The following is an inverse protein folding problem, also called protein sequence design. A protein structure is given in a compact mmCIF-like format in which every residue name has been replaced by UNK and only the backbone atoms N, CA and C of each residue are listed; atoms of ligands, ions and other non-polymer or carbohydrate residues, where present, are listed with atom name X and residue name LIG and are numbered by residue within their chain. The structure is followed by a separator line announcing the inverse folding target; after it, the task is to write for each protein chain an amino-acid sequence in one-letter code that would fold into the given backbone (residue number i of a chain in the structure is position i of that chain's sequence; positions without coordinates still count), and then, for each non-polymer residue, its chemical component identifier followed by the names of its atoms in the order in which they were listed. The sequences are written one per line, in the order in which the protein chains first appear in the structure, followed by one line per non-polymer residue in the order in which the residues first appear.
data_IF_214610934656
#
_entry.id   IF_214610934656
#
_cell.length_a   1.000
_cell.length_b   1.000
_cell.length_c   1.000
_cell.angle_alpha   90.00
_cell.angle_beta   90.00
_cell.angle_gamma   90.00
#
_symmetry.space_group_name_H-M   'P 1'
#
loop_
_entity.id
_entity.type
_entity.pdbx_description
1 polymer ?
#
# COMPACT_ATOMS: atom_id res chain seq x y z
N UNK A 1 -17.50 6.86 -26.37
CA UNK A 1 -16.28 6.13 -26.99
C UNK A 1 -16.08 5.87 -25.97
N UNK A 2 -15.82 4.03 -26.46
CA UNK A 2 -15.14 3.22 -25.20
C UNK A 2 -13.85 3.59 -25.49
N UNK A 3 -13.27 3.99 -24.21
CA UNK A 3 -11.39 4.34 -24.05
C UNK A 3 -11.13 2.79 -24.43
N UNK A 4 -10.07 2.81 -24.96
CA UNK A 4 -9.14 1.42 -24.91
C UNK A 4 -7.86 1.37 -24.07
N UNK A 5 -7.65 0.40 -24.07
CA UNK A 5 -6.97 -0.46 -23.20
C UNK A 5 -5.47 -0.91 -24.39
N UNK A 6 -4.15 -0.65 -24.29
CA UNK A 6 -3.37 -1.40 -25.16
C UNK A 6 -1.76 -1.33 -24.15
N UNK A 7 -1.42 -2.79 -24.58
CA UNK A 7 -0.21 -3.60 -23.92
C UNK A 7 0.90 -2.72 -25.05
N UNK A 8 1.85 -2.17 -24.92
CA UNK A 8 3.10 -1.77 -25.56
C UNK A 8 4.48 -1.62 -24.27
N UNK A 9 5.53 -2.13 -25.16
CA UNK A 9 6.43 -2.31 -24.11
C UNK A 9 6.23 -2.74 -22.71
N UNK A 10 5.46 -3.77 -22.42
CA UNK A 10 5.41 -4.31 -20.95
C UNK A 10 4.51 -3.52 -20.05
N UNK A 11 4.07 -2.10 -20.87
CA UNK A 11 3.16 -1.39 -20.35
C UNK A 11 1.66 -1.35 -20.66
N UNK A 12 0.61 -1.53 -19.69
CA UNK A 12 -0.62 -1.15 -20.19
C UNK A 12 -0.92 0.08 -19.83
N UNK A 13 -1.27 0.62 -21.60
CA UNK A 13 -1.86 2.35 -21.30
C UNK A 13 -3.36 2.07 -21.81
N UNK A 14 -3.79 2.95 -20.52
CA UNK A 14 -5.52 3.38 -20.24
C UNK A 14 -5.86 4.69 -20.73
N UNK A 15 -6.86 4.91 -21.23
CA UNK A 15 -7.09 6.31 -21.42
C UNK A 15 -8.19 6.63 -20.28
N UNK A 16 -9.07 5.73 -19.91
CA UNK A 16 -9.83 6.28 -18.93
C UNK A 16 -9.93 5.30 -17.37
N UNK A 17 -10.70 5.17 -16.69
CA UNK A 17 -11.03 3.93 -15.59
C UNK A 17 -11.70 2.88 -15.97
N UNK A 18 -12.60 3.11 -16.98
CA UNK A 18 -13.42 1.74 -17.99
C UNK A 18 -12.06 1.05 -18.66
N UNK A 19 -11.56 1.19 -19.13
CA UNK A 19 -10.63 1.07 -20.19
C UNK A 19 -9.57 -0.01 -19.09
N UNK A 20 -9.16 0.36 -17.91
CA UNK A 20 -8.64 -0.63 -16.88
C UNK A 20 -9.40 -1.80 -16.78
N UNK A 21 -10.86 -1.02 -16.27
CA UNK A 21 -11.72 -2.44 -15.64
C UNK A 21 -12.00 -3.06 -16.72
N UNK A 22 -12.15 -2.94 -18.22
CA UNK A 22 -12.54 -3.82 -18.63
C UNK A 22 -11.33 -5.12 -18.88
N UNK A 23 -9.57 -4.43 -19.09
CA UNK A 23 -8.43 -5.01 -18.79
C UNK A 23 -8.64 -6.13 -17.67
N UNK A 24 -8.89 -5.64 -16.29
CA UNK A 24 -9.46 -6.38 -15.33
C UNK A 24 -10.37 -7.32 -14.96
N UNK A 25 -11.22 -7.15 -15.68
CA UNK A 25 -12.48 -7.87 -15.89
C UNK A 25 -12.04 -9.24 -16.49
N UNK A 26 -11.03 -9.27 -17.79
CA UNK A 26 -10.55 -10.71 -18.36
C UNK A 26 -9.16 -10.90 -17.71
N UNK A 27 -8.71 -10.38 -16.86
CA UNK A 27 -7.09 -10.93 -16.44
C UNK A 27 -7.44 -11.25 -14.80
N UNK A 28 -8.06 -10.43 -14.13
CA UNK A 28 -7.81 -10.16 -12.98
C UNK A 28 -7.43 -11.82 -12.09
N UNK A 29 -8.03 -12.57 -12.44
CA UNK A 29 -7.54 -13.99 -11.62
C UNK A 29 -6.68 -14.50 -12.02
N UNK A 30 -6.02 -14.38 -13.48
CA UNK A 30 -4.90 -15.20 -13.75
C UNK A 30 -3.52 -14.57 -13.99
N UNK A 31 -3.66 -13.34 -14.29
CA UNK A 31 -2.46 -12.09 -14.28
C UNK A 31 -1.68 -12.50 -12.56
N UNK A 32 -0.44 -12.15 -12.84
CA UNK A 32 0.35 -12.30 -11.73
C UNK A 32 0.56 -10.28 -11.11
N UNK A 33 0.81 -9.46 -12.73
CA UNK A 33 0.94 -8.07 -12.36
C UNK A 33 0.65 -7.40 -13.37
N UNK A 34 0.12 -6.43 -13.51
CA UNK A 34 0.65 -5.27 -14.51
C UNK A 34 1.27 -4.44 -14.29
N UNK A 35 1.87 -3.62 -15.20
CA UNK A 35 2.60 -2.56 -15.16
C UNK A 35 1.51 -0.99 -15.72
N UNK A 36 0.70 -0.13 -15.32
CA UNK A 36 -0.17 0.86 -15.96
C UNK A 36 0.79 2.01 -16.64
N UNK A 37 0.82 1.97 -17.54
CA UNK A 37 1.84 3.66 -17.96
C UNK A 37 0.61 4.79 -17.65
N UNK A 38 1.26 6.07 -17.06
CA UNK A 38 0.72 6.97 -16.61
C UNK A 38 1.65 8.54 -17.07
N UNK A 39 0.63 9.44 -17.61
CA UNK A 39 1.16 10.60 -18.05
C UNK A 39 2.02 11.50 -16.82
N UNK A 40 3.09 11.70 -16.69
CA UNK A 40 3.53 12.68 -15.44
C UNK A 40 2.80 13.87 -15.87
N UNK A 41 2.56 15.03 -14.85
CA UNK A 41 1.31 16.24 -14.77
C UNK A 41 2.49 16.86 -15.77
N UNK A 42 1.28 17.84 -16.58
CA UNK A 42 1.90 18.52 -17.96
C UNK A 42 1.99 17.82 -18.97
N UNK A 43 1.75 16.41 -19.07
CA UNK A 43 2.10 15.53 -20.11
C UNK A 43 0.47 15.71 -20.86
N UNK A 44 0.35 16.18 -22.04
CA UNK A 44 -0.86 16.10 -22.70
C UNK A 44 -1.14 14.58 -23.06
N UNK A 45 -2.09 13.93 -22.54
CA UNK A 45 -2.38 12.64 -22.96
C UNK A 45 -3.66 12.11 -22.32
N UNK A 46 -4.48 11.37 -22.81
CA UNK A 46 -5.45 10.87 -22.55
C UNK A 46 -5.37 9.22 -21.47
N UNK A 47 -5.32 9.59 -20.16
CA UNK A 47 -4.95 8.79 -19.27
C UNK A 47 -5.61 8.43 -17.71
N UNK A 48 -6.03 7.33 -17.55
CA UNK A 48 -6.83 7.06 -16.19
C UNK A 48 -5.73 7.64 -15.11
N UNK A 49 -6.36 8.31 -14.14
CA UNK A 49 -4.82 8.57 -13.12
C UNK A 49 -4.85 7.86 -12.02
N UNK A 50 -3.44 7.87 -11.44
CA UNK A 50 -3.40 6.85 -10.36
C UNK A 50 -4.01 6.68 -9.32
N UNK A 51 -4.87 7.63 -8.75
CA UNK A 51 -6.14 7.25 -8.30
C UNK A 51 -7.65 6.43 -8.57
N UNK A 52 -7.85 6.86 -9.74
CA UNK A 52 -8.80 6.14 -10.51
C UNK A 52 -8.31 4.68 -10.54
N UNK A 53 -7.07 4.63 -11.06
CA UNK A 53 -6.47 3.11 -11.07
C UNK A 53 -6.85 2.44 -9.89
N UNK A 54 -6.08 3.05 -9.03
CA UNK A 54 -6.16 2.55 -7.55
C UNK A 54 -8.23 1.72 -7.33
N UNK A 55 -8.48 2.93 -7.33
CA UNK A 55 -10.28 2.43 -7.37
C UNK A 55 -10.78 1.58 -7.92
N UNK A 56 -10.09 1.13 -9.26
CA UNK A 56 -10.97 0.02 -10.11
C UNK A 56 -9.97 -1.34 -9.53
N UNK A 57 -8.90 -1.19 -9.47
CA UNK A 57 -7.86 -2.09 -8.48
C UNK A 57 -8.28 -2.73 -7.48
N UNK A 58 -8.78 -1.93 -6.63
CA UNK A 58 -9.59 -2.48 -5.29
C UNK A 58 -10.89 -3.10 -5.50
N UNK A 59 -11.47 -2.36 -6.40
CA UNK A 59 -12.55 -3.62 -6.56
C UNK A 59 -12.78 -5.13 -7.57
N UNK A 60 -11.45 -5.35 -7.78
CA UNK A 60 -11.04 -6.92 -8.20
C UNK A 60 -9.92 -7.18 -7.53
N UNK A 61 -9.75 -6.90 -6.44
CA UNK A 61 -8.83 -7.27 -5.25
C UNK A 61 -7.78 -7.34 -5.39
N UNK A 62 -7.45 -6.11 -6.28
CA UNK A 62 -5.55 -5.71 -6.22
C UNK A 62 -5.38 -4.63 -5.86
N UNK A 63 -4.05 -4.22 -6.06
CA UNK A 63 -3.32 -3.08 -5.42
C UNK A 63 -2.43 -2.63 -5.98
N UNK A 64 -1.80 -1.44 -5.78
CA UNK A 64 -1.09 -0.86 -6.49
C UNK A 64 0.27 -1.42 -5.71
N UNK A 65 1.38 -0.97 -6.21
CA UNK A 65 2.93 -1.69 -6.21
C UNK A 65 4.16 -0.27 -6.20
N UNK A 66 5.20 -0.67 -6.59
CA UNK A 66 6.02 -0.30 -6.81
C UNK A 66 6.03 0.64 -7.96
N UNK A 67 6.37 1.96 -7.95
CA UNK A 67 6.34 2.97 -9.61
C UNK A 67 7.97 2.73 -10.26
N UNK A 68 7.77 2.85 -11.59
CA UNK A 68 9.08 2.57 -11.87
C UNK A 68 9.27 4.03 -13.66
N UNK A 69 9.78 4.02 -14.18
CA UNK A 69 10.27 4.70 -15.00
C UNK A 69 10.98 4.58 -16.50
N UNK A 70 10.97 3.23 -16.20
CA UNK A 70 11.56 2.20 -17.73
C UNK A 70 10.56 2.00 -18.17
N UNK A 71 10.67 1.37 -19.45
CA UNK A 71 9.56 0.58 -20.44
C UNK A 71 8.48 1.85 -20.40
N UNK A 72 8.65 2.99 -20.76
CA UNK A 72 7.62 3.70 -20.86
C UNK A 72 8.47 5.01 -21.78
N UNK A 73 7.54 5.91 -22.57
CA UNK A 73 8.21 7.43 -23.11
C UNK A 73 8.69 7.85 -22.23
N UNK A 74 9.40 8.76 -22.79
CA UNK A 74 9.89 10.37 -21.77
C UNK A 74 8.72 11.45 -21.49
N UNK A 75 8.17 11.79 -20.24
CA UNK A 75 7.46 12.30 -20.04
C UNK A 75 6.12 11.48 -19.27
N UNK A 76 6.45 10.36 -19.52
CA UNK A 76 5.58 8.84 -18.34
C UNK A 76 6.53 8.43 -17.69
N UNK A 77 5.41 7.45 -16.89
CA UNK A 77 5.87 6.93 -15.25
C UNK A 77 5.27 5.22 -15.50
N UNK A 78 5.27 4.14 -14.79
CA UNK A 78 4.41 3.39 -14.73
C UNK A 78 4.11 3.26 -13.33
N UNK A 79 2.75 2.39 -12.90
CA UNK A 79 2.26 2.28 -11.78
C UNK A 79 2.02 0.50 -11.65
N UNK A 80 3.11 0.02 -10.57
CA UNK A 80 2.73 -1.80 -10.92
C UNK A 80 1.20 -1.70 -9.68
N UNK A 81 0.36 -2.93 -10.32
CA UNK A 81 -1.06 -3.40 -9.59
C UNK A 81 -0.95 -4.88 -10.09
N UNK A 82 -1.32 -5.45 -8.60
CA UNK A 82 -0.98 -6.95 -8.43
C UNK A 82 -2.11 -7.68 -7.62
N UNK A 83 -2.34 -8.63 -8.02
CA UNK A 83 -3.41 -9.04 -6.88
C UNK A 83 -3.06 -9.05 -5.60
N UNK A 84 -3.41 -8.69 -4.59
CA UNK A 84 -3.42 -8.77 -3.01
C UNK A 84 -3.22 -10.30 -2.87
N UNK A 85 -1.95 -10.48 -2.17
CA UNK A 85 -1.80 -11.47 -1.98
C UNK A 85 -2.43 -11.51 -0.02
N UNK A 86 -2.84 -13.25 -0.03
CA UNK A 86 -3.83 -13.64 1.17
C UNK A 86 -3.63 -12.58 2.60
N UNK A 87 -2.47 -12.00 3.23
CA UNK A 87 -2.51 -12.04 4.19
C UNK A 87 -1.72 -10.18 3.89
N UNK A 88 -2.25 -9.66 2.63
CA UNK A 88 -1.54 -8.16 2.91
C UNK A 88 -2.38 -7.24 3.52
N UNK A 89 -1.82 -6.43 4.54
CA UNK A 89 -1.93 -5.65 5.08
C UNK A 89 -2.87 -4.45 4.89
N UNK A 90 -4.39 -3.76 5.43
CA UNK A 90 -5.15 -2.32 4.46
C UNK A 90 -4.37 -1.92 4.96
N UNK A 91 -4.35 -0.59 4.56
CA UNK A 91 -4.38 0.88 4.89
C UNK A 91 -5.30 1.41 5.63
N UNK A 92 -5.69 2.70 6.09
CA UNK A 92 -7.04 3.45 5.99
C UNK A 92 -7.30 4.17 5.12
N UNK A 93 -6.63 4.22 4.61
CA UNK A 93 -6.74 5.05 3.09
C UNK A 93 -8.12 4.15 1.90
N UNK A 94 -7.22 2.86 1.70
CA UNK A 94 -7.52 1.82 1.32
C UNK A 94 -9.18 1.43 1.30
N UNK A 95 -9.01 1.40 3.11
CA UNK A 95 -10.27 0.97 3.80
C UNK A 95 -11.66 1.89 3.31
N UNK A 96 -10.79 3.27 3.68
CA UNK A 96 -12.37 4.67 3.07
C UNK A 96 -12.64 4.08 1.30
N UNK A 97 -11.40 4.01 0.67
CA UNK A 97 -11.81 3.75 -1.11
C UNK A 97 -12.96 2.28 -0.75
N UNK A 98 -12.32 1.59 -0.52
CA UNK A 98 -12.78 0.66 -0.19
C UNK A 98 -14.76 0.44 -0.13
N UNK A 99 -15.03 1.40 1.45
CA UNK A 99 -16.37 1.38 1.47
C UNK A 99 -16.79 2.39 0.90
N UNK A 100 -16.40 3.37 0.24
CA UNK A 100 -17.01 4.01 -0.96
C UNK A 100 -17.32 3.39 -2.00
N UNK A 101 -16.44 2.37 -2.31
CA UNK A 101 -16.45 1.69 -3.79
C UNK A 101 -17.35 0.66 -3.24
N UNK A 102 -18.07 0.01 -2.00
CA UNK A 102 -19.15 -0.56 -1.87
C UNK A 102 -20.44 -0.01 -1.77
N UNK A 103 -20.38 1.27 -1.47
CA UNK A 103 -21.43 2.11 -1.51
C UNK A 103 -21.99 2.23 -2.85
N UNK A 104 -21.04 2.30 -3.38
CA UNK A 104 -21.10 3.01 -5.07
C UNK A 104 -21.62 1.37 -6.20
N UNK A 105 -21.61 0.11 -5.31
CA UNK A 105 -22.17 -0.69 -6.04
C UNK A 105 -21.40 -1.38 -7.05
N UNK A 106 -19.51 -0.65 -6.98
CA UNK A 106 -18.96 -0.84 -7.85
C UNK A 106 -18.24 -1.99 -7.54
N UNK A 107 -18.19 -2.64 -6.71
CA UNK A 107 -16.95 -3.62 -6.20
C UNK A 107 -17.70 -4.98 -6.23
N UNK A 108 -16.35 -5.56 -7.20
CA UNK A 108 -16.83 -7.02 -7.65
C UNK A 108 -16.55 -8.14 -6.28
N UNK A 109 -17.08 -9.18 -7.22
CA UNK A 109 -16.80 -10.22 -6.53
C UNK A 109 -15.52 -10.86 -5.31
N UNK A 110 -14.31 -10.11 -6.60
CA UNK A 110 -12.76 -10.46 -6.01
C UNK A 110 -12.29 -9.55 -5.00
N UNK A 111 -12.98 -8.24 -5.09
CA UNK A 111 -12.76 -7.23 -4.16
C UNK A 111 -13.16 -7.22 -2.86
N UNK A 112 -14.15 -8.00 -2.96
CA UNK A 112 -14.94 -8.17 -1.49
C UNK A 112 -14.41 -9.85 -0.73
N UNK A 113 -14.04 -10.61 -1.41
CA UNK A 113 -13.46 -11.76 -1.00
C UNK A 113 -12.02 -11.43 -0.29
N UNK A 114 -11.58 -10.28 -0.72
CA UNK A 114 -10.57 -9.85 -0.09
C UNK A 114 -10.57 -9.08 1.32
N UNK A 115 -11.85 -8.44 1.00
CA UNK A 115 -12.09 -7.60 2.38
C UNK A 115 -12.91 -8.59 3.85
N UNK A 116 -13.49 -9.40 3.24
CA UNK A 116 -13.67 -10.85 3.48
C UNK A 116 -12.75 -11.70 4.43
N UNK A 117 -11.76 -11.32 3.81
CA UNK A 117 -10.38 -12.27 4.12
C UNK A 117 -9.75 -11.40 5.12
N UNK A 118 -9.60 -10.19 4.86
CA UNK A 118 -9.13 -9.62 6.11
C UNK A 118 -10.01 -9.53 7.03
N UNK A 119 -11.15 -9.02 7.06
CA UNK A 119 -11.82 -9.08 8.53
C UNK A 119 -12.20 -10.36 9.00
N UNK A 120 -12.07 -11.73 8.77
CA UNK A 120 -11.98 -12.79 9.05
C UNK A 120 -10.66 -13.00 10.00
N UNK A 121 -9.46 -12.22 9.45
CA UNK A 121 -8.31 -12.08 10.95
C UNK A 121 -7.82 -10.77 11.26
N UNK A 122 -8.14 -10.19 11.25
CA UNK A 122 -8.73 -8.96 11.58
C UNK A 122 -7.63 -7.45 11.41
N UNK A 123 -7.02 -8.15 9.85
CA UNK A 123 -6.25 -6.90 9.02
C UNK A 123 -7.21 -5.75 8.24
N UNK A 124 -8.37 -6.02 8.42
CA UNK A 124 -9.51 -5.23 8.19
C UNK A 124 -9.11 -4.10 9.28
N UNK A 125 -9.53 -4.43 10.18
CA UNK A 125 -9.92 -3.76 11.65
C UNK A 125 -8.60 -2.75 11.88
N UNK A 126 -7.32 -3.30 11.86
CA UNK A 126 -5.80 -3.16 12.24
C UNK A 126 -5.56 -2.07 10.70
N UNK A 127 -6.64 -1.52 9.72
CA UNK A 127 -6.00 -1.22 8.75
C UNK A 127 -4.97 0.19 9.08
N UNK A 128 -3.90 0.43 8.58
CA UNK A 128 -2.87 1.01 9.52
C UNK A 128 -3.11 2.77 9.01
N UNK A 129 -2.39 3.62 9.70
CA UNK A 129 -2.79 4.81 9.38
C UNK A 129 -1.98 5.63 8.26
N UNK A 130 -2.14 6.49 7.70
CA UNK A 130 -0.98 6.90 7.03
C UNK A 130 -0.31 7.93 7.76
N UNK A 131 0.88 7.84 7.12
CA UNK A 131 2.22 9.16 8.18
C UNK A 131 1.79 10.62 8.81
N UNK A 132 0.82 11.07 7.65
CA UNK A 132 0.10 12.41 8.02
C UNK A 132 -0.66 12.20 9.44
N UNK A 133 -1.37 11.09 10.14
CA UNK A 133 -2.17 10.87 11.33
C UNK A 133 -1.92 9.90 11.91
N UNK A 134 -0.62 8.97 11.45
CA UNK A 134 -0.07 8.09 12.32
C UNK A 134 0.79 8.74 14.21
N UNK A 135 -0.30 8.07 14.75
CA UNK A 135 0.30 7.96 16.14
C UNK A 135 1.23 6.87 16.83
N UNK A 136 1.63 7.36 17.67
CA UNK A 136 2.36 6.32 18.59
C UNK A 136 1.14 5.49 19.69
N UNK A 137 1.13 4.07 19.30
CA UNK A 137 0.01 3.39 19.86
C UNK A 137 0.50 3.47 21.21
N UNK A 138 -0.52 2.98 22.39
CA UNK A 138 -0.23 2.95 24.14
C UNK A 138 0.97 2.18 24.30
N UNK A 139 0.55 0.87 23.57
CA UNK A 139 2.19 -0.43 23.56
C UNK A 139 3.35 0.33 23.94
N UNK A 140 3.54 0.84 22.80
CA UNK A 140 4.46 0.98 22.08
C UNK A 140 5.40 2.29 23.00
N UNK A 141 4.21 3.50 23.26
CA UNK A 141 4.60 4.24 24.26
C UNK A 141 5.05 3.60 25.22
N UNK A 142 4.20 2.53 25.96
CA UNK A 142 4.79 2.50 27.33
C UNK A 142 6.52 1.56 27.17
N UNK A 143 6.54 0.51 26.15
CA UNK A 143 8.00 0.42 25.98
C UNK A 143 8.91 1.25 25.92
N UNK A 144 8.64 2.64 25.22
CA UNK A 144 9.66 3.59 25.19
C UNK A 144 10.03 4.20 26.02
N UNK A 145 8.92 4.58 27.21
CA UNK A 145 9.08 4.76 28.34
C UNK A 145 9.82 4.54 29.56
N UNK A 146 9.85 3.19 29.10
CA UNK A 146 10.29 1.63 30.11
C UNK A 146 11.81 2.08 29.73
N UNK A 147 12.04 2.69 29.02
CA UNK A 147 13.63 2.91 28.48
C UNK A 147 14.16 4.11 27.80
N UNK A 148 14.35 4.92 28.47
CA UNK A 148 15.36 6.35 28.92
C UNK A 148 16.18 6.18 27.28
N UNK A 149 16.87 5.20 26.99
CA UNK A 149 17.39 5.02 26.26
C UNK A 149 17.12 5.26 24.92
N UNK A 150 16.32 4.57 24.76
CA UNK A 150 15.19 4.19 23.46
C UNK A 150 14.34 5.38 23.34
N UNK A 151 13.64 5.95 24.72
CA UNK A 151 13.11 7.24 24.38
C UNK A 151 13.81 8.31 23.45
N UNK A 152 14.98 8.22 23.93
CA UNK A 152 15.50 9.61 23.41
C UNK A 152 16.23 8.74 22.03
N UNK A 153 16.29 7.59 21.46
CA UNK A 153 16.75 7.32 20.05
C UNK A 153 15.68 7.62 19.08
N UNK A 154 14.56 7.32 19.71
CA UNK A 154 13.06 7.60 19.20
C UNK A 154 13.09 8.86 18.47
N UNK A 155 13.55 9.74 19.86
CA UNK A 155 13.17 11.39 19.42
C UNK A 155 13.96 11.61 18.33
N UNK A 156 15.10 11.46 18.10
CA UNK A 156 16.33 11.43 17.23
C UNK A 156 15.75 11.31 15.64
N UNK A 157 14.86 10.29 15.59
CA UNK A 157 14.20 10.06 13.87
C UNK A 157 13.25 11.00 13.40
N UNK A 158 13.61 11.20 12.51
CA UNK A 158 12.84 11.88 11.16
C UNK A 158 11.31 11.57 11.26
N UNK A 159 10.78 11.97 10.67
CA UNK A 159 9.30 11.87 10.74
C UNK A 159 8.88 10.09 9.94
N UNK A 160 9.56 9.99 8.98
CA UNK A 160 9.73 9.09 8.11
C UNK A 160 10.25 7.93 8.72
N UNK A 161 11.74 8.41 9.71
CA UNK A 161 11.73 6.91 10.44
C UNK A 161 10.81 6.46 11.45
N UNK A 162 10.36 7.27 12.07
CA UNK A 162 9.29 7.29 13.56
C UNK A 162 7.81 6.75 12.58
N UNK A 163 7.62 6.66 11.91
CA UNK A 163 6.08 6.64 10.76
C UNK A 163 7.01 4.90 10.99
N UNK A 164 7.79 4.52 9.97
CA UNK A 164 8.40 3.21 9.67
C UNK A 164 8.54 2.36 10.84
N UNK A 165 8.48 2.98 12.02
CA UNK A 165 8.12 1.87 13.25
C UNK A 165 6.60 1.51 13.36
N UNK A 166 6.32 2.94 13.49
CA UNK A 166 4.47 3.43 13.31
C UNK A 166 4.08 2.19 12.63
N UNK A 167 4.22 2.05 11.28
CA UNK A 167 3.86 0.97 10.58
C UNK A 167 4.22 -0.63 10.49
N UNK A 168 5.18 -0.84 10.92
CA UNK A 168 5.18 -1.98 11.17
C UNK A 168 4.98 -2.52 12.26
N UNK A 169 4.59 -1.82 13.61
CA UNK A 169 3.97 -2.11 14.64
C UNK A 169 2.45 -2.61 13.93
N UNK A 170 1.89 -1.38 13.22
CA UNK A 170 0.34 -1.55 12.73
C UNK A 170 0.11 -2.83 12.09
N UNK A 171 1.12 -3.36 11.29
CA UNK A 171 1.55 -4.66 10.77
C UNK A 171 1.45 -5.74 11.31
N UNK A 172 1.45 -5.82 12.28
CA UNK A 172 1.54 -7.06 13.56
C UNK A 172 0.50 -7.35 14.02
N UNK A 173 -0.14 -7.72 13.32
CA UNK A 173 -1.94 -8.07 14.02
C UNK A 173 -1.97 -9.10 14.71
N UNK A 174 -0.61 -10.11 15.28
CA UNK A 174 -0.59 -10.98 16.13
C UNK A 174 0.05 -10.64 17.12
N UNK A 175 -0.96 -10.35 18.86
CA UNK A 175 -0.28 -9.86 19.47
C UNK A 175 1.44 -10.38 20.11
N UNK A 176 1.76 -11.53 20.08
CA UNK A 176 3.17 -12.36 19.96
C UNK A 176 4.50 -11.66 19.09
N UNK A 177 3.70 -11.25 18.12
CA UNK A 177 4.21 -10.70 16.65
C UNK A 177 4.47 -9.33 17.03
N UNK A 178 3.06 -8.79 17.31
CA UNK A 178 3.48 -7.16 18.10
C UNK A 178 4.63 -6.68 18.92
N UNK A 179 4.44 -7.43 20.09
CA UNK A 179 5.38 -7.75 21.32
C UNK A 179 6.66 -7.55 20.80
N UNK A 180 7.03 -8.96 20.20
CA UNK A 180 8.45 -9.01 19.82
C UNK A 180 9.35 -7.91 18.97
N UNK A 181 8.28 -7.26 17.88
CA UNK A 181 8.67 -5.93 17.00
C UNK A 181 8.61 -4.85 17.90
N UNK A 182 7.93 -4.63 18.67
CA UNK A 182 8.11 -3.34 20.01
C UNK A 182 9.40 -3.48 20.90
N UNK A 183 9.46 -5.01 21.42
CA UNK A 183 11.18 -5.79 21.80
C UNK A 183 12.19 -4.79 20.80
N UNK A 184 12.16 -5.20 19.85
CA UNK A 184 13.17 -5.10 18.39
C UNK A 184 13.18 -4.45 18.43
N UNK A 185 12.09 -3.09 18.10
CA UNK A 185 12.52 -1.68 18.16
C UNK A 185 13.47 -0.53 18.98
N UNK A 186 12.59 -0.78 20.25
CA UNK A 186 13.18 -0.49 21.86
C UNK A 186 14.68 -1.03 21.53
N UNK A 187 15.34 -2.16 21.56
CA UNK A 187 16.36 -2.74 21.64
C UNK A 187 17.14 -1.88 20.59
N UNK A 188 17.18 -1.51 19.34
CA UNK A 188 17.58 -1.08 18.42
C UNK A 188 18.28 0.54 18.52
N UNK A 189 16.74 1.67 19.29
CA UNK A 189 16.65 2.54 19.56
C UNK A 189 17.81 2.91 20.71
N UNK A 190 17.78 2.09 22.03
CA UNK A 190 18.69 1.86 22.81
C UNK A 190 20.17 1.70 22.42
N UNK A 191 20.36 1.03 21.40
CA UNK A 191 21.86 0.79 20.90
C UNK A 191 22.16 2.25 19.97
N UNK A 192 21.45 2.99 19.59
CA UNK A 192 21.39 4.32 18.88
C UNK A 192 21.65 3.57 17.13
N UNK A 193 20.73 2.36 17.00
CA UNK A 193 20.93 1.73 15.73
C UNK A 193 19.69 2.39 14.88
N UNK A 194 19.60 2.89 13.37
CA UNK A 194 19.13 3.53 12.70
C UNK A 194 17.49 2.13 12.80
N UNK A 195 16.19 2.82 12.69
CA UNK A 195 15.00 1.90 11.97
C UNK A 195 14.68 0.54 11.28
N UNK A 196 15.59 0.63 10.28
CA UNK A 196 16.11 -1.00 9.72
C UNK A 196 17.38 -1.51 10.37
N UNK A 197 17.61 -2.71 10.27
CA UNK A 197 18.90 -3.43 9.67
C UNK A 197 19.46 -3.05 8.13
N UNK A 198 21.05 -2.81 8.11
CA UNK A 198 21.46 -2.33 6.73
C UNK A 198 20.43 -3.18 5.53
N UNK A 199 20.55 -2.06 4.30
CA UNK A 199 19.72 -2.47 3.56
C UNK A 199 20.66 -4.02 3.01
N UNK A 200 20.12 -4.92 2.77
CA UNK A 200 20.98 -6.41 2.25
C UNK A 200 20.87 -5.55 0.56
N UNK A 201 22.33 -5.89 0.32
CA UNK A 201 22.95 -5.19 -1.05
C UNK A 201 22.19 -4.04 -1.70
N UNK A 202 22.27 -3.28 -2.32
CA UNK A 202 22.18 -2.40 -3.70
C UNK A 202 23.42 -3.15 -4.67
#
# INVERSE_FOLDING_TARGET
MNGGATMTDGSLYCDSPAAFAAWLEEHHGDADEVWVALPKKGTPAASVTRDEALDVALCYGWIDGKAYSGNVPDGWWAQRFSPRKRRSPWSRINRAKAHRLIAEGRMRPAGLAQIELARADGRWEAAYAPQSTAEVPDDLRAALDASPAAAAGYETLTRSGRYQILLNVAKAVRPETRARRIDGYVARLAAGEPPHGPRRGA
#
